data_IF_397712693230
#
_entry.id   IF_397712693230
#
_cell.length_a   1.000
_cell.length_b   1.000
_cell.length_c   1.000
_cell.angle_alpha   90.00
_cell.angle_beta   90.00
_cell.angle_gamma   90.00
#
_symmetry.space_group_name_H-M   'P 1'
#
loop_
_entity.id
_entity.type
_entity.pdbx_description
1 polymer ?
#
# COMPACT_ATOMS: atom_id res chain seq x y z
N UNK A 1 7.83 -10.76 -8.97
CA UNK A 1 6.10 -10.42 -9.61
C UNK A 1 4.99 -9.85 -9.01
N UNK A 2 4.77 -8.80 -9.77
CA UNK A 2 3.36 -8.01 -8.99
C UNK A 2 1.70 -8.90 -9.68
N UNK A 3 1.31 -9.00 -9.02
CA UNK A 3 -0.36 -9.18 -9.24
C UNK A 3 -0.72 -8.71 -8.58
N UNK A 4 -2.72 -8.39 -9.37
CA UNK A 4 -3.32 -7.37 -8.59
C UNK A 4 -4.23 -8.38 -8.50
N UNK A 5 -5.24 -8.29 -7.28
CA UNK A 5 -5.79 -9.27 -6.61
C UNK A 5 -7.40 -8.57 -6.46
N UNK A 6 -8.72 -8.67 -6.65
CA UNK A 6 -9.79 -8.27 -6.91
C UNK A 6 -10.91 -9.09 -6.37
N UNK A 7 -11.71 -8.83 -6.42
CA UNK A 7 -13.27 -10.11 -6.03
C UNK A 7 -13.20 -11.06 -7.06
N UNK A 8 -12.90 -10.69 -8.53
CA UNK A 8 -13.44 -11.75 -9.20
C UNK A 8 -12.23 -12.79 -9.22
N UNK A 9 -10.91 -12.29 -9.32
CA UNK A 9 -9.80 -13.42 -9.28
C UNK A 9 -9.20 -14.08 -7.86
N UNK A 10 -9.56 -13.29 -7.24
CA UNK A 10 -9.34 -13.85 -5.48
C UNK A 10 -9.16 -15.06 -5.26
N UNK A 11 -10.13 -15.80 -5.86
CA UNK A 11 -10.11 -17.07 -5.81
C UNK A 11 -9.03 -18.12 -6.10
N UNK A 12 -8.32 -17.53 -7.10
CA UNK A 12 -6.65 -18.16 -7.78
C UNK A 12 -5.86 -17.61 -6.63
N UNK A 13 -5.98 -16.51 -6.22
CA UNK A 13 -5.01 -15.84 -5.36
C UNK A 13 -5.17 -16.52 -3.75
N UNK A 14 -6.12 -17.36 -3.51
CA UNK A 14 -6.61 -17.48 -2.09
C UNK A 14 -5.25 -17.91 -0.96
N UNK A 15 -4.01 -18.48 -1.64
CA UNK A 15 -3.06 -18.62 -0.86
C UNK A 15 -1.82 -17.80 -0.67
N UNK A 16 -1.95 -17.19 -1.72
CA UNK A 16 -1.23 -15.70 -1.16
C UNK A 16 -1.96 -14.84 -0.58
N UNK A 17 -3.11 -14.50 -0.88
CA UNK A 17 -3.94 -13.45 0.07
C UNK A 17 -3.83 -14.11 1.42
N UNK A 18 -3.85 -14.98 2.22
CA UNK A 18 -3.90 -16.04 3.03
C UNK A 18 -2.29 -15.58 3.77
N UNK A 19 -0.85 -15.90 2.89
CA UNK A 19 0.32 -15.14 3.36
C UNK A 19 0.52 -13.82 3.36
N UNK A 20 -0.33 -13.10 2.43
CA UNK A 20 -0.47 -11.56 3.27
C UNK A 20 -1.15 -11.19 4.41
N UNK A 21 -2.06 -11.80 4.67
CA UNK A 21 -2.64 -11.36 5.86
C UNK A 21 -1.91 -12.21 6.77
N UNK A 22 -1.02 -13.02 7.05
CA UNK A 22 -0.18 -13.24 8.41
C UNK A 22 1.35 -12.74 8.25
N UNK A 23 1.71 -11.96 6.86
CA UNK A 23 2.48 -10.83 6.57
C UNK A 23 2.10 -9.48 7.20
N UNK A 24 0.75 -8.88 7.27
CA UNK A 24 0.17 -8.02 7.89
C UNK A 24 0.17 -8.22 9.73
N UNK A 25 -0.25 -9.36 9.88
CA UNK A 25 -0.16 -9.74 11.45
C UNK A 25 1.20 -9.41 11.80
N UNK A 26 2.36 -10.14 11.09
CA UNK A 26 3.59 -9.68 11.87
C UNK A 26 4.14 -8.20 11.77
N UNK A 27 3.68 -7.35 10.95
CA UNK A 27 4.02 -6.12 10.95
C UNK A 27 3.21 -5.39 11.96
N UNK A 28 1.63 -5.17 11.39
CA UNK A 28 0.62 -4.15 12.16
C UNK A 28 0.40 -4.92 13.46
N UNK A 29 0.51 -6.32 14.29
CA UNK A 29 0.54 -6.43 15.42
C UNK A 29 1.58 -6.86 16.37
N UNK A 30 2.62 -7.73 15.80
CA UNK A 30 3.72 -8.11 15.73
C UNK A 30 4.78 -7.21 16.51
N UNK A 31 5.26 -6.69 15.29
CA UNK A 31 6.18 -5.66 15.79
C UNK A 31 5.71 -3.59 15.81
N UNK A 32 4.82 -3.73 15.50
CA UNK A 32 4.36 -2.23 15.97
C UNK A 32 3.46 -2.03 16.65
N UNK A 33 2.24 -3.35 17.27
CA UNK A 33 1.40 -3.26 18.16
C UNK A 33 0.07 -2.66 18.01
N UNK A 34 -0.37 -1.91 16.74
CA UNK A 34 -1.20 -0.62 16.47
C UNK A 34 -2.54 -1.43 16.33
N UNK A 35 -2.86 -3.31 16.01
CA UNK A 35 -4.09 -3.59 16.32
C UNK A 35 -3.79 -5.05 16.55
N UNK A 36 -4.81 -5.70 17.38
CA UNK A 36 -5.15 -7.18 17.86
C UNK A 36 -4.87 -8.16 16.99
N UNK A 37 -4.30 -9.13 17.12
CA UNK A 37 -4.62 -10.46 15.73
C UNK A 37 -6.25 -11.23 16.12
N UNK A 38 -6.24 -11.65 14.61
CA UNK A 38 -7.61 -11.87 14.43
C UNK A 38 -6.95 -13.58 15.39
N UNK A 39 -8.32 -14.28 15.86
CA UNK A 39 -8.44 -15.48 16.23
C UNK A 39 -7.48 -16.67 15.98
N UNK A 40 -7.64 -16.70 13.92
CA UNK A 40 -6.89 -17.54 13.27
C UNK A 40 -5.54 -17.39 12.65
N UNK A 41 -4.88 -16.49 13.64
CA UNK A 41 -3.53 -15.98 13.64
C UNK A 41 -3.34 -15.20 12.49
N UNK A 42 -4.02 -14.51 12.37
CA UNK A 42 -4.10 -13.16 10.91
C UNK A 42 -4.15 -11.91 11.21
N UNK A 43 -4.21 -10.88 10.06
CA UNK A 43 -4.38 -9.71 10.29
C UNK A 43 -5.42 -9.36 9.24
N UNK A 44 -6.94 -9.07 10.11
CA UNK A 44 -7.73 -8.52 9.05
C UNK A 44 -8.75 -7.64 9.87
N UNK A 45 -9.59 -6.86 9.26
CA UNK A 45 -10.38 -5.63 9.57
C UNK A 45 -11.96 -5.98 8.63
N UNK A 46 -12.54 -5.56 9.27
CA UNK A 46 -13.81 -4.92 8.29
C UNK A 46 -13.78 -4.48 6.73
N UNK A 47 -12.93 -3.85 6.80
CA UNK A 47 -13.01 -2.86 5.48
C UNK A 47 -12.13 -4.38 4.42
N UNK A 48 -11.49 -5.47 5.01
CA UNK A 48 -10.93 -6.68 4.03
C UNK A 48 -12.82 -7.40 3.30
N UNK A 49 -13.68 -6.38 4.12
CA UNK A 49 -14.86 -7.57 3.14
C UNK A 49 -15.61 -6.78 2.27
N UNK A 50 -15.60 -5.60 2.58
CA UNK A 50 -15.70 -4.53 1.39
C UNK A 50 -14.78 -4.59 -0.48
N UNK A 51 -15.18 -3.82 -0.67
CA UNK A 51 -14.54 -3.75 -2.00
C UNK A 51 -13.53 -2.84 -1.93
N UNK A 52 -12.47 -3.77 -2.59
CA UNK A 52 -11.07 -3.52 -2.43
C UNK A 52 -10.32 -4.21 -3.72
N UNK A 53 -8.66 -3.55 -3.61
CA UNK A 53 -7.62 -3.94 -4.49
C UNK A 53 -6.56 -4.27 -3.85
N UNK A 54 -5.85 -5.89 -3.58
CA UNK A 54 -5.03 -5.84 -3.09
C UNK A 54 -3.78 -5.87 -4.62
N UNK A 55 -2.55 -5.19 -4.03
CA UNK A 55 -1.35 -5.11 -5.14
C UNK A 55 -0.30 -6.72 -4.37
N UNK A 56 -0.12 -7.04 -4.71
CA UNK A 56 1.01 -8.57 -3.59
C UNK A 56 2.31 -8.42 -4.65
N UNK A 57 3.30 -8.36 -4.34
CA UNK A 57 4.54 -8.86 -4.41
C UNK A 57 4.95 -10.45 -4.22
N UNK A 58 5.30 -10.80 -5.67
CA UNK A 58 5.50 -12.08 -5.15
C UNK A 58 6.98 -12.35 -5.39
N UNK A 59 8.18 -13.17 -4.37
CA UNK A 59 9.18 -13.68 -5.13
C UNK A 59 9.45 -14.31 -6.40
N UNK A 60 9.98 -13.55 -7.00
CA UNK A 60 10.09 -14.47 -8.52
C UNK A 60 10.74 -16.25 -8.20
N UNK A 61 11.44 -16.14 -7.54
CA UNK A 61 12.57 -17.45 -7.23
C UNK A 61 11.48 -18.52 -6.23
N UNK A 62 11.19 -18.16 -5.48
CA UNK A 62 10.05 -18.82 -4.38
C UNK A 62 8.68 -18.83 -4.93
N UNK A 63 7.96 -17.43 -5.43
CA UNK A 63 6.44 -17.39 -5.17
C UNK A 63 5.92 -16.79 -4.04
N UNK A 64 6.56 -16.48 -2.71
CA UNK A 64 6.28 -16.62 -1.62
C UNK A 64 6.06 -14.55 -1.48
N UNK A 65 4.76 -14.70 -0.74
CA UNK A 65 4.57 -12.88 -0.68
C UNK A 65 5.89 -12.19 0.14
N UNK A 66 6.24 -11.16 -0.64
CA UNK A 66 7.19 -10.54 -0.11
C UNK A 66 6.72 -9.20 0.35
N UNK A 67 6.07 -8.74 0.00
CA UNK A 67 4.62 -7.46 0.41
C UNK A 67 3.61 -7.28 -0.13
N UNK A 68 2.75 -6.25 -0.04
CA UNK A 68 1.35 -5.86 -0.75
C UNK A 68 1.00 -4.67 -0.07
N UNK A 69 -0.14 -4.23 -0.54
CA UNK A 69 -0.74 -2.65 -0.47
C UNK A 69 -2.52 -3.16 -0.92
N UNK A 70 -3.08 -2.37 0.07
CA UNK A 70 -4.73 -2.80 -0.30
C UNK A 70 -5.29 -1.32 -0.75
N UNK A 71 -5.77 -1.29 -2.14
CA UNK A 71 -6.36 -0.05 -2.23
C UNK A 71 -7.98 0.11 -2.54
N UNK A 72 -8.35 1.00 -1.80
CA UNK A 72 -9.55 1.22 -1.94
C UNK A 72 -9.93 2.48 -2.19
N UNK A 73 -11.50 2.57 -3.01
CA UNK A 73 -12.41 4.19 -3.70
C UNK A 73 -12.84 4.62 -1.88
N UNK A 74 -12.23 5.86 -2.05
CA UNK A 74 -12.94 7.03 -0.83
C UNK A 74 -14.25 7.01 -1.37
N UNK A 75 -14.97 6.94 -1.80
CA UNK A 75 -16.57 6.95 -1.90
C UNK A 75 -17.03 5.78 -1.22
N UNK A 76 -16.45 4.96 -0.94
CA UNK A 76 -17.25 4.07 0.35
C UNK A 76 -16.61 4.11 1.30
N UNK A 77 -16.77 3.03 2.66
CA UNK A 77 -15.83 3.43 3.81
C UNK A 77 -14.61 3.37 3.84
N UNK A 78 -13.93 3.63 4.37
CA UNK A 78 -12.30 3.51 4.47
C UNK A 78 -12.06 3.95 6.13
N UNK A 79 -10.11 3.33 6.10
CA UNK A 79 -10.01 4.00 7.26
C UNK A 79 -9.83 5.20 7.68
N UNK A 80 -9.19 6.36 6.86
CA UNK A 80 -8.83 7.38 6.93
C UNK A 80 -10.40 8.13 7.27
N UNK A 81 -11.52 8.14 6.80
CA UNK A 81 -12.70 8.39 6.98
C UNK A 81 -13.70 8.08 8.30
N UNK A 82 -13.15 6.76 9.10
CA UNK A 82 -13.34 5.82 10.09
C UNK A 82 -12.56 6.10 11.07
N UNK A 83 -11.42 5.56 11.26
CA UNK A 83 -10.70 5.92 12.27
C UNK A 83 -9.78 6.62 12.48
N UNK A 84 -9.19 7.16 10.97
CA UNK A 84 -8.54 8.55 11.39
C UNK A 84 -9.04 9.87 10.85
N UNK A 85 -10.17 9.98 11.08
CA UNK A 85 -11.27 10.90 10.73
C UNK A 85 -10.53 12.18 11.24
N UNK A 86 -9.96 12.12 12.62
CA UNK A 86 -9.34 13.61 13.47
C UNK A 86 -8.66 13.62 12.39
N UNK A 87 -7.34 12.90 11.69
CA UNK A 87 -6.38 13.70 10.70
C UNK A 87 -6.62 14.60 9.23
N UNK A 88 -8.15 13.86 9.12
CA UNK A 88 -8.37 14.75 7.51
C UNK A 88 -8.99 15.40 7.71
N UNK A 89 -7.87 16.84 7.19
CA UNK A 89 -8.69 17.89 6.97
C UNK A 89 -9.94 18.04 6.21
N UNK A 90 -11.71 18.79 6.55
CA UNK A 90 -12.25 18.55 5.14
C UNK A 90 -12.66 17.51 4.80
N UNK A 91 -12.97 15.74 5.17
CA UNK A 91 -13.37 15.12 5.03
C UNK A 91 -13.78 14.94 3.45
N UNK A 92 -14.86 15.85 3.63
CA UNK A 92 -15.77 15.39 2.25
C UNK A 92 -14.93 15.95 0.91
N UNK A 93 -13.78 16.18 1.31
CA UNK A 93 -13.16 16.97 0.04
C UNK A 93 -12.56 15.17 -0.68
N UNK A 94 -12.03 14.52 0.36
CA UNK A 94 -11.70 13.41 0.06
C UNK A 94 -12.60 12.40 0.05
N UNK A 95 -13.85 12.41 -0.41
CA UNK A 95 -14.66 11.18 -1.24
C UNK A 95 -14.91 12.02 -2.51
N UNK A 96 -14.65 10.91 -3.19
CA UNK A 96 -14.43 11.44 -4.62
C UNK A 96 -14.06 9.91 -5.59
N UNK A 97 -14.39 9.51 -6.87
CA UNK A 97 -14.43 8.38 -7.33
C UNK A 97 -12.52 8.30 -8.05
N UNK A 98 -12.11 9.36 -8.18
CA UNK A 98 -10.84 9.31 -8.18
C UNK A 98 -9.82 9.32 -7.47
N UNK A 99 -10.29 9.54 -5.95
CA UNK A 99 -9.30 9.40 -5.10
C UNK A 99 -9.75 7.86 -4.24
N UNK A 100 -8.64 7.24 -4.08
CA UNK A 100 -8.19 6.03 -3.30
C UNK A 100 -7.43 6.19 -2.35
N UNK A 101 -7.57 5.23 -1.50
CA UNK A 101 -7.43 5.17 -0.03
C UNK A 101 -5.88 3.80 -0.16
N UNK A 102 -4.91 4.21 0.00
CA UNK A 102 -3.95 3.18 0.27
C UNK A 102 -3.57 2.54 1.46
N UNK A 103 -4.00 1.60 2.00
CA UNK A 103 -3.69 0.92 3.20
C UNK A 103 -2.90 -0.20 3.50
N UNK A 104 -2.83 -0.55 4.84
CA UNK A 104 -1.83 -2.15 4.57
C UNK A 104 -0.57 -2.28 3.81
N UNK A 105 0.01 -0.94 3.67
CA UNK A 105 1.32 -1.35 2.84
C UNK A 105 2.63 -1.77 3.89
N UNK A 106 3.02 -3.43 3.60
CA UNK A 106 3.68 -4.03 4.29
C UNK A 106 4.75 -4.51 3.40
N UNK A 107 5.73 -5.10 3.99
CA UNK A 107 7.20 -5.70 3.13
C UNK A 107 7.73 -6.32 4.33
N UNK A 108 8.19 -7.64 3.38
CA UNK A 108 8.51 -8.48 4.57
C UNK A 108 10.27 -8.40 4.42
N UNK A 109 10.64 -7.74 5.65
CA UNK A 109 11.85 -7.38 5.63
C UNK A 109 12.87 -8.59 6.26
N UNK A 110 12.43 -9.90 6.88
CA UNK A 110 12.78 -10.90 6.84
C UNK A 110 13.33 -11.97 6.04
N UNK A 111 12.82 -12.09 4.70
CA UNK A 111 13.45 -12.42 3.60
C UNK A 111 15.47 -11.80 3.35
N UNK A 112 15.72 -11.32 3.92
CA UNK A 112 17.02 -10.96 3.90
C UNK A 112 18.29 -11.70 4.44
N UNK A 113 18.02 -13.05 4.26
CA UNK A 113 18.90 -14.34 4.55
C UNK A 113 19.79 -13.59 3.23
N UNK A 114 21.20 -12.62 3.75
CA UNK A 114 22.65 -12.99 2.84
C UNK A 114 22.17 -11.70 2.04
N UNK A 115 21.29 -11.01 1.19
CA UNK A 115 21.73 -10.36 0.07
C UNK A 115 21.30 -9.44 0.62
N UNK A 116 21.81 -7.96 1.22
CA UNK A 116 22.13 -6.79 2.05
C UNK A 116 20.97 -5.91 2.17
N UNK A 117 20.92 -4.75 3.29
CA UNK A 117 20.37 -3.67 3.61
C UNK A 117 20.46 -3.27 1.99
N UNK A 118 20.14 -3.33 1.16
CA UNK A 118 19.47 -2.13 0.38
C UNK A 118 18.90 -1.10 0.71
N UNK A 119 19.40 0.21 0.56
CA UNK A 119 19.11 1.50 0.84
C UNK A 119 17.47 1.74 0.64
N UNK A 120 17.21 0.61 -0.27
CA UNK A 120 15.71 0.61 -1.58
C UNK A 120 15.14 -1.15 -0.80
N UNK A 121 14.48 -0.80 -0.10
CA UNK A 121 13.40 -2.39 -0.50
C UNK A 121 13.06 -2.54 -1.95
N UNK A 122 13.36 -3.60 -2.67
CA UNK A 122 13.08 -3.82 -4.11
C UNK A 122 11.43 -3.99 -3.88
N UNK A 123 11.04 -4.53 -2.59
CA UNK A 123 9.19 -5.06 -3.27
C UNK A 123 8.44 -3.89 -2.48
N UNK A 124 9.14 -2.89 -1.54
CA UNK A 124 8.24 -1.08 -1.84
C UNK A 124 8.60 -0.66 -3.08
N UNK A 125 9.80 -0.66 -3.56
CA UNK A 125 9.44 0.40 -4.70
C UNK A 125 8.84 -0.69 -5.97
N UNK A 126 8.76 -1.84 -6.18
CA UNK A 126 7.97 -2.68 -7.03
C UNK A 126 6.33 -2.32 -6.26
N UNK A 127 5.83 -2.15 -5.22
CA UNK A 127 4.33 -1.87 -5.19
C UNK A 127 4.56 -0.50 -4.67
N UNK A 128 4.77 0.50 -4.58
CA UNK A 128 5.12 1.71 -5.20
C UNK A 128 4.77 2.16 -6.78
N UNK A 129 5.37 1.87 -7.74
CA UNK A 129 5.34 2.15 -9.07
C UNK A 129 4.08 1.03 -9.66
N UNK A 130 3.75 -0.39 -9.01
CA UNK A 130 2.23 -0.90 -9.25
C UNK A 130 1.38 -0.09 -9.13
N UNK A 131 0.77 0.45 -7.68
CA UNK A 131 0.20 1.43 -7.39
C UNK A 131 -0.05 2.55 -8.79
N UNK A 132 0.91 3.80 -8.65
CA UNK A 132 0.95 4.29 -9.80
C UNK A 132 0.26 4.05 -11.06
N UNK A 133 0.94 2.45 -11.47
CA UNK A 133 0.36 1.98 -12.87
C UNK A 133 -1.21 2.15 -12.69
N UNK A 134 -1.42 1.19 -11.67
CA UNK A 134 -2.73 0.95 -11.34
C UNK A 134 -3.84 2.45 -11.45
N UNK A 135 -3.46 3.21 -10.88
CA UNK A 135 -4.15 4.22 -10.82
C UNK A 135 -4.05 5.06 -11.93
N UNK A 136 -2.67 5.24 -12.96
CA UNK A 136 -2.74 5.59 -14.17
C UNK A 136 -3.83 4.99 -15.52
N UNK A 137 -3.82 3.69 -14.83
CA UNK A 137 -5.00 3.07 -15.95
C UNK A 137 -6.12 3.06 -15.30
N UNK A 138 -7.26 2.81 -14.35
CA UNK A 138 -8.21 3.33 -13.72
C UNK A 138 -8.56 4.81 -13.59
N UNK A 139 -7.55 6.02 -14.30
CA UNK A 139 -8.37 7.55 -14.00
C UNK A 139 -8.37 7.75 -12.56
N UNK A 140 -7.56 6.65 -11.73
CA UNK A 140 -7.74 7.68 -10.34
C UNK A 140 -6.23 8.80 -10.07
N UNK A 141 -6.79 10.28 -9.86
CA UNK A 141 -5.95 10.62 -9.80
C UNK A 141 -4.94 11.16 -8.37
N UNK A 142 -5.22 10.84 -7.72
CA UNK A 142 -4.95 10.74 -6.42
C UNK A 142 -5.03 9.58 -5.25
N UNK A 143 -3.92 9.17 -4.86
CA UNK A 143 -3.72 8.35 -3.56
C UNK A 143 -3.58 8.98 -2.10
N UNK A 144 -4.83 8.29 -0.95
CA UNK A 144 -4.59 8.74 -0.08
C UNK A 144 -4.32 7.91 1.01
N UNK A 145 -3.45 8.04 2.19
CA UNK A 145 -3.20 7.12 3.38
C UNK A 145 -2.48 7.82 4.82
N UNK A 146 -2.52 7.40 5.42
CA UNK A 146 -1.80 7.93 6.65
C UNK A 146 -0.94 6.21 7.21
N UNK A 147 0.48 6.55 7.63
CA UNK A 147 1.88 5.83 8.08
C UNK A 147 2.53 6.83 8.86
N UNK A 148 3.63 6.35 9.27
CA UNK A 148 4.40 7.36 10.06
C UNK A 148 5.39 8.05 9.32
N UNK A 149 5.33 9.38 9.85
CA UNK A 149 6.13 10.98 9.10
C UNK A 149 7.48 9.90 7.95
N UNK A 150 8.43 9.18 8.86
CA UNK A 150 9.61 8.58 7.93
C UNK A 150 8.97 7.75 6.80
N UNK A 151 7.97 7.39 6.46
CA UNK A 151 7.51 7.14 5.18
C UNK A 151 7.38 8.19 4.05
N UNK A 152 6.90 9.24 4.71
CA UNK A 152 6.78 9.85 3.63
C UNK A 152 8.15 10.96 3.37
N UNK A 153 9.13 10.92 4.06
CA UNK A 153 10.49 11.45 4.19
C UNK A 153 11.09 10.64 3.01
N UNK A 154 11.35 9.27 3.11
CA UNK A 154 11.72 8.10 2.54
C UNK A 154 10.90 8.61 1.01
N UNK A 155 9.39 8.43 0.89
CA UNK A 155 8.62 8.27 -0.45
C UNK A 155 9.94 9.72 -1.33
N UNK A 156 9.41 10.78 -0.40
CA UNK A 156 10.74 11.88 -1.63
C UNK A 156 11.80 11.96 -2.16
N UNK A 157 12.92 10.97 -1.16
CA UNK A 157 13.95 10.60 -1.70
C UNK A 157 13.71 9.60 -2.91
N UNK A 158 13.10 8.93 -2.99
CA UNK A 158 12.67 7.86 -3.99
C UNK A 158 11.57 9.03 -5.71
N UNK A 159 11.36 10.11 -5.15
CA UNK A 159 11.02 10.64 -6.46
C UNK A 159 9.23 11.12 -6.16
N UNK A 160 8.70 10.31 -5.59
CA UNK A 160 7.36 10.59 -4.62
C UNK A 160 7.41 11.65 -3.96
N UNK A 161 6.29 12.66 -4.60
CA UNK A 161 6.58 13.81 -3.14
C UNK A 161 4.78 13.72 -2.84
N UNK A 162 4.42 13.41 -1.32
CA UNK A 162 3.24 13.87 -1.02
C UNK A 162 2.98 15.25 -0.15
N UNK A 163 1.65 15.63 -0.43
CA UNK A 163 1.17 16.94 0.24
C UNK A 163 0.77 16.07 2.03
N UNK A 164 1.54 16.56 2.62
CA UNK A 164 0.90 16.31 4.12
C UNK A 164 0.00 16.92 4.40
N UNK A 165 -1.76 16.62 4.91
CA UNK A 165 -2.49 16.92 5.29
C UNK A 165 -2.82 17.36 6.43
N UNK A 166 -2.31 16.56 7.64
CA UNK A 166 -1.69 16.54 8.87
C UNK A 166 -0.90 15.64 9.71
N UNK A 167 -0.54 15.70 10.62
CA UNK A 167 0.30 14.75 11.77
C UNK A 167 -0.45 14.86 12.95
N UNK A 168 -0.51 14.28 14.08
CA UNK A 168 -0.13 13.58 15.24
C UNK A 168 0.97 12.88 15.26
N UNK A 169 1.01 13.28 16.91
CA UNK A 169 2.05 12.26 17.90
C UNK A 169 1.29 11.00 18.65
N UNK A 170 1.35 9.96 18.54
CA UNK A 170 0.90 8.94 19.36
C UNK A 170 1.63 8.86 20.34
N UNK A 171 1.00 7.88 21.21
CA UNK A 171 1.45 8.01 22.83
C UNK A 171 2.64 7.47 23.13
N UNK A 172 3.40 6.55 22.07
CA UNK A 172 4.54 6.38 22.21
C UNK A 172 6.07 7.64 21.21
N UNK A 173 5.52 8.61 20.97
CA UNK A 173 6.17 9.80 20.59
C UNK A 173 6.29 9.87 18.83
N UNK A 174 5.36 9.17 18.24
CA UNK A 174 5.65 8.68 17.25
C UNK A 174 4.98 9.58 16.27
N UNK A 175 5.37 9.94 14.95
CA UNK A 175 4.81 11.28 14.40
C UNK A 175 3.86 10.60 13.16
N UNK A 176 2.99 10.24 13.00
CA UNK A 176 1.65 9.43 12.45
C UNK A 176 1.19 10.37 11.56
N UNK A 177 1.19 10.69 10.20
CA UNK A 177 0.57 11.59 9.25
C UNK A 177 -0.33 11.13 8.15
N UNK A 178 -1.04 11.44 7.93
CA UNK A 178 -1.97 11.70 6.63
C UNK A 178 -1.64 12.60 5.64
N UNK A 179 -1.58 12.43 4.27
CA UNK A 179 -1.34 12.67 3.14
C UNK A 179 -2.09 12.00 2.27
N UNK A 180 -1.49 13.17 0.72
CA UNK A 180 -1.72 12.39 -0.22
C UNK A 180 -0.60 12.57 -1.55
N UNK A 181 -1.02 11.64 -2.40
CA UNK A 181 -0.19 11.92 -3.31
C UNK A 181 -0.22 11.93 -4.71
N UNK A 182 -0.26 13.09 -5.42
CA UNK A 182 -0.77 13.05 -6.61
C UNK A 182 -0.67 11.64 -7.89
N UNK A 183 -1.47 11.49 -8.35
CA UNK A 183 -0.61 9.59 -9.51
C UNK A 183 -0.50 10.10 -10.78
N UNK A 184 -0.32 11.99 -11.35
CA UNK A 184 -0.60 11.83 -12.56
C UNK A 184 1.05 11.77 -12.99
N UNK A 185 1.64 12.35 -14.48
CA UNK A 185 2.63 12.04 -15.20
C UNK A 185 4.16 12.42 -14.30
N UNK A 186 4.11 13.55 -13.32
CA UNK A 186 5.00 13.65 -12.48
C UNK A 186 5.81 12.88 -11.58
N UNK A 187 4.57 12.05 -10.87
CA UNK A 187 5.04 11.33 -9.88
C UNK A 187 5.43 10.02 -10.53
N UNK A 188 4.58 9.48 -11.63
CA UNK A 188 5.41 8.28 -12.42
C UNK A 188 6.78 8.66 -12.86
N UNK A 189 7.07 10.00 -13.69
CA UNK A 189 8.53 10.32 -13.69
C UNK A 189 9.39 10.29 -12.53
N UNK A 190 9.34 10.91 -11.15
CA UNK A 190 9.62 10.34 -10.32
C UNK A 190 9.81 9.22 -9.87
N UNK A 191 9.55 8.25 -10.19
CA UNK A 191 9.78 6.68 -10.20
C UNK A 191 10.42 5.92 -11.37
N UNK A 192 10.52 6.44 -12.44
CA UNK A 192 10.93 6.01 -13.98
C UNK A 192 12.58 5.71 -13.94
N UNK A 193 13.29 6.16 -12.74
CA UNK A 193 14.48 5.31 -12.43
C UNK A 193 14.39 4.06 -11.71
N UNK A 194 13.12 3.53 -10.89
CA UNK A 194 13.33 2.29 -10.27
C UNK A 194 12.56 1.53 -11.14
N UNK A 195 11.69 1.67 -11.88
CA UNK A 195 11.66 0.90 -13.47
C UNK A 195 13.42 0.17 -14.09
N UNK A 196 13.98 1.07 -14.49
CA UNK A 196 14.84 0.45 -14.68
C UNK A 196 16.18 -0.39 -13.73
N UNK A 197 15.87 -0.09 -12.10
CA UNK A 197 16.67 -0.40 -10.96
C UNK A 197 16.03 -2.14 -11.34
N UNK A 198 14.86 -2.22 -11.15
CA UNK A 198 13.83 -3.44 -11.27
C UNK A 198 13.95 -4.40 -12.37
N UNK A 199 14.61 -4.26 -13.65
CA UNK A 199 14.33 -4.81 -14.43
C UNK A 199 12.69 -5.07 -15.52
N UNK A 200 12.56 -5.46 -16.21
CA UNK A 200 11.38 -5.41 -17.41
C UNK A 200 11.19 -6.59 -16.43
N UNK A 201 9.43 -5.66 -16.08
CA UNK A 201 8.65 -6.62 -15.29
C UNK A 201 7.56 -7.29 -16.13
N UNK A 202 6.97 -8.71 -16.14
CA UNK A 202 6.09 -8.80 -17.43
C UNK A 202 4.43 -7.77 -16.78
N UNK A 203 3.89 -7.37 -18.10
CA UNK A 203 2.93 -6.95 -18.06
C UNK A 203 1.66 -7.26 -17.27
N UNK A 204 1.52 -6.94 -16.31
CA UNK A 204 0.15 -7.53 -15.30
C UNK A 204 -1.04 -7.10 -15.65
N UNK A 205 -2.16 -7.66 -16.26
CA UNK A 205 -3.25 -7.20 -16.30
C UNK A 205 -3.73 -6.94 -15.38
N UNK A 206 -4.24 -5.24 -15.55
CA UNK A 206 -4.53 -4.36 -14.64
C UNK A 206 -6.14 -4.78 -14.51
N UNK A 207 -6.86 -4.94 -13.04
CA UNK A 207 -8.08 -5.13 -13.11
C UNK A 207 -9.01 -3.44 -13.23
N UNK A 208 -9.53 -3.43 -14.10
CA UNK A 208 -10.96 -2.60 -14.51
C UNK A 208 -11.65 -2.04 -12.94
N UNK A 209 -11.72 -1.31 -12.74
CA UNK A 209 -12.58 -0.72 -11.69
C UNK A 209 -13.59 -0.01 -11.68
N UNK A 210 -14.71 0.00 -12.13
CA UNK A 210 -15.59 0.31 -12.55
C UNK A 210 -16.25 1.49 -11.69
#
# INVERSE_FOLDING_TARGET
MIVYVDRQNRHAYSQEMLQYHRLRKKVFCDTLGWVPASEDGTERDAFDDLYHVVILHLDDATGEVGGGVRLMPTLGPTLMHTVWSDLLPEPERYRSPNIWEATRFCVDETSNSSRKRSFVNRATLALSLAVLEFCDSNGIDQVIGVCERKIFDMQRVYGTDAEILSTKVDENGTEISCGVWDTGPQARAGLAWAKAFMGEASPAQLPKVA
#
